data_IF_043078076472
#
_entry.id   IF_043078076472
#
_cell.length_a   1.000
_cell.length_b   1.000
_cell.length_c   1.000
_cell.angle_alpha   90.00
_cell.angle_beta   90.00
_cell.angle_gamma   90.00
#
_symmetry.space_group_name_H-M   'P 1'
#
loop_
_entity.id
_entity.type
_entity.pdbx_description
1 polymer ?
#
# COMPACT_ATOMS: atom_id res chain seq x y z
N UNK A 1 -6.44 16.51 4.10
CA UNK A 1 -5.74 15.21 3.52
C UNK A 1 -4.60 14.48 4.54
N UNK A 2 -4.23 13.55 4.96
CA UNK A 2 -3.35 12.80 5.13
C UNK A 2 -2.95 11.52 4.21
N UNK A 3 -1.64 11.30 3.72
CA UNK A 3 -1.43 10.00 2.85
C UNK A 3 0.25 9.55 3.59
N UNK A 4 0.27 8.70 2.72
CA UNK A 4 1.53 7.38 3.44
C UNK A 4 1.99 6.69 1.97
N UNK A 5 3.44 6.68 1.88
CA UNK A 5 3.68 5.93 0.69
C UNK A 5 4.41 4.51 1.14
N UNK A 6 4.22 3.38 0.64
CA UNK A 6 4.36 1.95 1.26
C UNK A 6 4.73 1.32 -0.48
N UNK A 7 6.40 0.87 -0.08
CA UNK A 7 6.46 -0.06 -1.61
C UNK A 7 6.76 -1.38 -0.87
N UNK A 8 6.65 -1.59 -2.28
CA UNK A 8 7.12 -3.64 -1.97
C UNK A 8 7.91 -4.00 -3.34
N UNK A 9 8.65 -4.75 -3.05
CA UNK A 9 9.53 -5.51 -3.69
C UNK A 9 9.58 -6.68 -3.37
N UNK A 10 10.70 -7.28 -2.75
CA UNK A 10 11.34 -7.89 -2.42
C UNK A 10 10.67 -8.12 -0.65
N UNK A 11 10.71 -7.45 -0.53
CA UNK A 11 10.08 -7.23 1.39
C UNK A 11 9.49 -5.60 1.20
N UNK A 12 8.83 -4.80 1.71
CA UNK A 12 8.62 -3.75 1.95
C UNK A 12 8.75 -2.50 3.11
N UNK A 13 8.52 -1.21 2.52
CA UNK A 13 8.74 -0.36 3.63
C UNK A 13 7.86 0.68 3.98
N UNK A 14 8.12 1.73 4.35
CA UNK A 14 7.04 2.93 4.27
C UNK A 14 8.12 4.12 4.44
N UNK A 15 8.34 3.91 3.06
CA UNK A 15 8.47 5.20 2.65
C UNK A 15 8.40 6.50 2.90
N UNK A 16 7.28 6.90 3.26
CA UNK A 16 6.57 7.88 3.59
C UNK A 16 5.13 7.64 4.80
N UNK A 17 5.69 8.51 5.84
CA UNK A 17 5.04 7.92 7.14
C UNK A 17 3.90 8.66 6.57
N UNK A 18 2.20 8.30 7.91
CA UNK A 18 1.08 8.93 7.42
C UNK A 18 1.51 10.61 7.72
N UNK A 19 1.56 11.45 7.17
CA UNK A 19 1.13 12.95 7.03
C UNK A 19 0.51 13.83 6.40
N UNK A 20 0.04 15.02 6.91
CA UNK A 20 -0.55 15.98 6.30
C UNK A 20 0.51 16.82 5.47
N UNK A 21 1.81 17.16 5.95
CA UNK A 21 2.41 17.88 5.68
C UNK A 21 2.66 18.10 4.05
N UNK A 22 2.33 19.41 3.47
CA UNK A 22 2.38 19.19 2.01
C UNK A 22 3.81 18.98 1.65
N UNK A 23 4.46 20.09 2.71
CA UNK A 23 6.06 20.19 1.87
C UNK A 23 7.21 18.50 1.85
N UNK A 24 6.55 18.25 2.99
CA UNK A 24 7.39 16.84 3.49
C UNK A 24 6.29 15.95 1.96
N UNK A 25 4.85 16.06 1.75
CA UNK A 25 4.20 15.40 1.04
C UNK A 25 5.24 15.16 -0.57
N UNK A 26 5.14 16.65 -1.06
CA UNK A 26 5.84 17.12 -2.12
C UNK A 26 7.70 16.57 -2.58
N UNK A 27 7.99 16.72 -1.59
CA UNK A 27 9.43 16.06 -1.16
C UNK A 27 9.85 14.22 -1.40
N UNK A 28 8.88 13.78 -0.91
CA UNK A 28 8.83 12.50 -1.05
C UNK A 28 8.39 12.28 -2.72
N UNK A 29 7.16 12.76 -3.06
CA UNK A 29 6.90 12.83 -4.78
C UNK A 29 8.33 12.90 -5.19
N UNK A 30 9.10 13.60 -5.24
CA UNK A 30 10.14 14.27 -5.61
C UNK A 30 10.94 12.53 -5.71
N UNK A 31 11.28 11.97 -4.96
CA UNK A 31 12.11 11.16 -4.34
C UNK A 31 11.70 9.59 -5.06
N UNK A 32 10.45 9.77 -4.81
CA UNK A 32 9.42 8.51 -5.76
C UNK A 32 9.70 8.33 -6.99
N UNK A 33 9.66 9.31 -7.65
CA UNK A 33 10.47 9.77 -9.20
C UNK A 33 11.61 9.03 -9.02
N UNK A 34 12.68 8.94 -8.29
CA UNK A 34 13.69 7.84 -8.62
C UNK A 34 14.20 6.86 -8.15
N UNK A 35 13.32 6.28 -7.82
CA UNK A 35 12.86 4.61 -7.82
C UNK A 35 13.18 3.98 -8.58
N UNK A 36 14.01 2.81 -8.61
CA UNK A 36 14.04 1.83 -9.42
C UNK A 36 13.28 0.66 -8.90
N UNK A 37 12.44 0.27 -9.42
CA UNK A 37 11.61 -0.95 -9.51
C UNK A 37 13.02 -2.62 -9.69
N UNK A 38 12.96 -3.08 -8.56
CA UNK A 38 13.73 -4.07 -8.69
C UNK A 38 13.24 -5.06 -7.52
N UNK A 39 13.41 -6.30 -7.84
CA UNK A 39 13.49 -7.63 -6.98
C UNK A 39 11.79 -8.06 -7.23
N UNK A 40 10.72 -8.90 -6.50
CA UNK A 40 9.86 -9.77 -6.41
C UNK A 40 8.87 -8.52 -6.21
N UNK A 41 7.67 -9.70 -6.43
CA UNK A 41 6.30 -8.59 -6.30
C UNK A 41 5.61 -9.20 -4.78
N UNK A 42 5.96 -9.09 -3.66
CA UNK A 42 5.89 -9.20 -2.78
C UNK A 42 4.63 -8.50 -2.13
N UNK A 43 3.49 -8.04 -2.56
CA UNK A 43 2.83 -7.17 -1.79
C UNK A 43 1.72 -7.22 -1.39
N UNK A 44 1.85 -8.56 -0.20
CA UNK A 44 1.52 -8.72 1.58
C UNK A 44 2.23 -7.90 2.46
N UNK A 45 3.60 -7.95 1.50
CA UNK A 45 4.53 -7.05 2.79
C UNK A 45 3.88 -5.58 3.02
N UNK A 46 3.43 -5.52 1.76
CA UNK A 46 2.84 -4.49 1.76
C UNK A 46 1.83 -4.10 2.14
N UNK A 47 0.49 -4.88 2.63
CA UNK A 47 -0.33 -4.51 3.25
C UNK A 47 -0.30 -5.10 4.59
N UNK A 48 0.99 -5.49 4.93
CA UNK A 48 1.17 -6.15 6.30
C UNK A 48 1.77 -4.60 7.01
N UNK A 49 2.31 -3.97 6.50
CA UNK A 49 2.67 -2.42 7.33
C UNK A 49 1.69 -1.66 6.87
N UNK A 50 0.59 -1.52 5.43
CA UNK A 50 -0.32 -0.90 5.64
C UNK A 50 -1.57 -0.85 6.90
N UNK A 51 -1.30 -2.29 7.36
CA UNK A 51 -2.52 -2.83 8.28
C UNK A 51 -1.60 -2.28 9.92
N UNK A 52 -0.55 -2.75 9.80
CA UNK A 52 0.16 -2.10 11.15
C UNK A 52 -0.03 -0.34 11.31
N UNK A 53 -0.02 0.46 10.41
CA UNK A 53 -0.31 2.15 10.21
C UNK A 53 -1.72 2.24 10.52
N UNK A 54 -2.37 1.77 9.94
CA UNK A 54 -4.00 1.51 10.58
C UNK A 54 -4.46 1.64 11.75
N UNK A 55 -3.93 0.33 12.37
CA UNK A 55 -4.42 -0.24 13.35
C UNK A 55 -4.15 0.68 14.33
N UNK A 56 -2.40 1.28 14.01
CA UNK A 56 -2.13 2.60 15.06
C UNK A 56 -2.75 3.63 14.90
N UNK A 57 -3.43 4.37 14.04
CA UNK A 57 -4.47 5.53 13.47
C UNK A 57 -5.57 5.04 14.37
N UNK A 58 -6.52 4.22 13.80
CA UNK A 58 -7.36 3.78 14.91
C UNK A 58 -7.21 3.89 16.01
N UNK A 59 -6.37 2.93 16.75
CA UNK A 59 -5.97 3.08 18.57
C UNK A 59 -5.87 4.53 18.80
N UNK A 60 -5.11 5.58 18.11
CA UNK A 60 -5.25 7.19 18.37
C UNK A 60 -6.48 8.13 18.49
N UNK A 61 -7.53 6.63 17.98
CA UNK A 61 -8.79 7.30 17.65
C UNK A 61 -9.68 8.12 16.33
N UNK A 62 -8.63 7.97 15.65
CA UNK A 62 -8.77 8.58 14.23
C UNK A 62 -10.10 8.06 13.75
N UNK A 63 -11.00 9.31 13.30
CA UNK A 63 -12.20 8.65 12.81
C UNK A 63 -12.07 9.22 10.84
N UNK A 64 -10.97 9.15 10.48
CA UNK A 64 -10.86 9.44 8.91
C UNK A 64 -10.91 8.32 8.37
N UNK A 65 -11.93 7.88 7.52
CA UNK A 65 -12.17 6.82 6.70
C UNK A 65 -10.92 6.43 5.53
N UNK A 66 -10.17 5.42 6.16
CA UNK A 66 -8.97 5.03 5.25
C UNK A 66 -9.25 4.62 4.11
N UNK A 67 -8.07 4.95 2.47
CA UNK A 67 -8.28 4.66 1.56
C UNK A 67 -6.95 4.33 1.31
N UNK A 68 -6.53 3.09 0.84
CA UNK A 68 -6.13 2.20 -0.03
C UNK A 68 -5.81 2.31 -1.61
N UNK A 69 -4.89 2.89 -1.98
CA UNK A 69 -4.35 2.87 -3.68
C UNK A 69 -3.37 2.19 -4.04
N UNK A 70 -3.54 0.91 -4.16
CA UNK A 70 -2.36 -0.28 -4.73
C UNK A 70 -2.16 0.03 -6.35
N UNK A 71 -0.99 0.40 -6.66
CA UNK A 71 -0.86 0.15 -7.64
C UNK A 71 0.34 -1.58 -8.21
N UNK A 72 -0.02 -2.04 -8.86
CA UNK A 72 0.19 -3.32 -9.43
C UNK A 72 0.02 -3.52 -11.20
N UNK A 73 1.15 -5.02 -11.57
CA UNK A 73 0.77 -5.28 -12.70
C UNK A 73 -0.14 -6.58 -13.14
N UNK A 74 -0.28 -6.58 -11.30
CA UNK A 74 -1.25 -8.04 -10.68
C UNK A 74 -1.00 -9.31 -10.97
N UNK A 75 0.53 -9.32 -11.27
CA UNK A 75 1.62 -10.82 -11.35
C UNK A 75 1.95 -11.38 -10.13
N UNK A 76 1.08 -11.62 -9.65
CA UNK A 76 1.07 -12.20 -8.40
C UNK A 76 1.39 -13.93 -8.33
N UNK A 77 2.83 -14.48 -7.96
CA UNK A 77 2.41 -15.60 -7.52
C UNK A 77 1.11 -16.33 -6.94
N UNK A 78 1.02 -17.63 -6.79
CA UNK A 78 -0.51 -17.60 -6.07
C UNK A 78 -0.40 -18.32 -4.61
N UNK A 79 0.52 -17.88 -3.99
CA UNK A 79 0.63 -18.42 -2.76
C UNK A 79 0.44 -16.60 -1.85
N UNK A 80 1.59 -15.67 -2.97
CA UNK A 80 1.45 -14.32 -2.42
C UNK A 80 0.33 -13.77 -3.07
N UNK A 81 -0.41 -13.82 -4.22
CA UNK A 81 -1.96 -13.57 -3.90
C UNK A 81 -2.63 -13.90 -3.46
N UNK A 82 -3.00 -14.86 -2.46
CA UNK A 82 -4.13 -15.70 -1.80
C UNK A 82 -3.39 -14.63 -0.19
N UNK A 83 -2.20 -14.50 0.31
CA UNK A 83 -2.00 -13.92 1.49
C UNK A 83 -2.05 -12.39 1.24
N UNK A 84 -1.45 -11.40 -0.08
CA UNK A 84 -2.29 -10.53 -0.26
C UNK A 84 -4.06 -10.08 0.04
N UNK A 85 -4.78 -11.18 -0.41
CA UNK A 85 -6.35 -10.94 -0.75
C UNK A 85 -6.39 -11.13 0.92
N UNK A 86 -6.17 -11.99 1.61
CA UNK A 86 -6.06 -11.91 3.08
C UNK A 86 -5.73 -10.55 4.02
N UNK A 87 -5.11 -10.36 3.54
CA UNK A 87 -4.48 -8.86 4.42
C UNK A 87 -4.84 -7.66 3.73
N UNK A 88 -5.49 -7.62 2.16
CA UNK A 88 -6.24 -6.58 2.10
C UNK A 88 -8.10 -6.86 2.70
N UNK A 89 -8.25 -7.62 2.79
CA UNK A 89 -9.62 -8.19 3.04
C UNK A 89 -9.77 -7.74 5.19
N UNK A 90 -8.63 -7.95 5.77
CA UNK A 90 -7.86 -7.09 7.01
C UNK A 90 -8.01 -5.58 6.90
N UNK A 91 -7.45 -4.85 5.80
CA UNK A 91 -8.00 -3.56 6.23
C UNK A 91 -9.58 -3.34 5.29
N UNK A 92 -9.88 -4.41 4.94
CA UNK A 92 -11.42 -3.95 4.48
C UNK A 92 -12.12 -3.97 6.04
N UNK A 93 -12.08 -5.01 6.67
CA UNK A 93 -12.63 -5.25 7.72
C UNK A 93 -12.45 -4.04 9.03
N UNK A 94 -10.98 -3.26 8.77
CA UNK A 94 -10.93 -2.22 9.92
C UNK A 94 -11.52 -1.01 9.05
N UNK A 95 -11.90 -1.34 8.08
CA UNK A 95 -13.08 0.30 7.31
C UNK A 95 -12.22 0.96 5.96
N UNK A 96 -11.37 0.34 5.75
CA UNK A 96 -10.41 0.85 4.46
C UNK A 96 -11.32 0.23 3.26
N UNK A 97 -11.55 1.28 2.32
CA UNK A 97 -11.70 1.11 0.66
C UNK A 97 -10.56 0.70 0.06
N UNK A 98 -10.68 -0.27 -0.71
CA UNK A 98 -9.15 -0.82 -1.10
C UNK A 98 -9.51 -0.47 -2.57
N UNK A 99 -8.59 0.14 -3.66
CA UNK A 99 -8.35 0.10 -5.03
C UNK A 99 -7.12 -0.12 -5.50
N UNK A 100 -7.50 -1.02 -6.57
CA UNK A 100 -5.91 -1.27 -7.56
C UNK A 100 -6.08 -0.44 -8.47
N UNK A 101 -4.89 -0.16 -9.04
CA UNK A 101 -4.84 0.56 -10.39
C UNK A 101 -3.89 -0.22 -10.85
N UNK A 102 -4.13 -1.09 -12.18
CA UNK A 102 -2.97 -1.96 -13.23
C UNK A 102 -2.48 -0.88 -13.97
N UNK A 103 -1.13 -1.69 -13.82
CA UNK A 103 -0.43 -1.19 -15.39
C UNK A 103 0.41 -2.04 -15.46
N UNK A 104 0.96 -1.48 -17.34
CA UNK A 104 0.90 -2.83 -18.05
C UNK A 104 -0.21 -3.35 -18.54
N UNK A 105 0.24 -4.49 -19.01
CA UNK A 105 -1.01 -5.94 -19.20
C UNK A 105 -1.58 -6.54 -17.90
N UNK A 106 -2.10 -5.66 -17.07
CA UNK A 106 -2.64 -5.47 -15.66
C UNK A 106 -3.79 -7.23 -16.17
N UNK A 107 -3.67 -8.51 -15.04
CA UNK A 107 -4.37 -9.37 -15.85
C UNK A 107 -5.77 -9.12 -14.45
N UNK A 108 -6.48 -8.99 -14.95
CA UNK A 108 -8.09 -8.68 -14.37
C UNK A 108 -8.39 -9.90 -13.49
N UNK A 109 -7.84 -11.12 -14.04
CA UNK A 109 -8.33 -11.90 -13.25
C UNK A 109 -7.48 -12.90 -12.06
N UNK A 110 -6.90 -11.83 -11.59
CA UNK A 110 -5.94 -11.63 -10.22
C UNK A 110 -6.29 -10.37 -9.54
#
# INVERSE_FOLDING_TARGET
MRMSFVLYSKGAEIFMPLTGDRKVIEENLKRLERVVPTGQTNMHEGFKLVNQQMEKVIAEGSKATPMIIAMTDGRLLPNIFEETKELANKSRSMGATVYTVGVLDYQKDQ
#
